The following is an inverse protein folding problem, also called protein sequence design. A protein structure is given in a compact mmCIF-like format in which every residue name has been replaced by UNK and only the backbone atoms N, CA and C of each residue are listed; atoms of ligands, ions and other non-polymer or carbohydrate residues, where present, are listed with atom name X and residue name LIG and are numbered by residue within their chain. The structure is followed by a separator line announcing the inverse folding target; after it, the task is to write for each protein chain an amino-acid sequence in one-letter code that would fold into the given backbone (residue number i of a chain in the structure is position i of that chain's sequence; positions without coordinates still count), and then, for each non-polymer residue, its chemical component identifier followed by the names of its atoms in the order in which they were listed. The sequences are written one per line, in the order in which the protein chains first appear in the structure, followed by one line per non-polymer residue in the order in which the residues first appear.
data_IF_865627730863
#
_entry.id   IF_865627730863
#
_cell.length_a   1.000
_cell.length_b   1.000
_cell.length_c   1.000
_cell.angle_alpha   90.00
_cell.angle_beta   90.00
_cell.angle_gamma   90.00
#
_symmetry.space_group_name_H-M   'P 1'
#
loop_
_entity.id
_entity.type
_entity.pdbx_description
1 polymer ?
#
# COMPACT_ATOMS: atom_id res chain seq x y z
N UNK A 1 32.68 -21.39 0.47
CA UNK A 1 32.16 -20.35 0.95
C UNK A 1 31.89 -19.38 -0.11
N UNK A 2 32.59 -19.23 -0.47
CA UNK A 2 32.80 -17.60 -2.13
C UNK A 2 31.69 -17.68 -2.96
N UNK A 3 30.72 -19.29 -3.28
CA UNK A 3 29.86 -19.11 -3.86
C UNK A 3 28.24 -18.92 -2.64
N UNK A 4 28.08 -19.01 -1.64
CA UNK A 4 27.11 -18.16 -0.99
C UNK A 4 27.11 -16.56 -1.07
N UNK A 5 28.05 -16.19 -1.14
CA UNK A 5 27.98 -14.62 -1.09
C UNK A 5 27.70 -14.07 -2.14
N UNK A 6 27.88 -15.02 -3.55
CA UNK A 6 27.82 -14.58 -5.49
C UNK A 6 26.62 -15.16 -5.55
N UNK A 7 26.31 -15.72 -4.94
CA UNK A 7 24.36 -16.49 -4.78
C UNK A 7 23.71 -15.52 -4.12
N UNK A 8 23.90 -14.89 -2.95
CA UNK A 8 23.47 -13.70 -2.12
C UNK A 8 23.50 -12.61 -2.97
N UNK A 9 24.53 -12.04 -3.61
CA UNK A 9 24.24 -10.73 -4.71
C UNK A 9 23.47 -11.13 -5.65
N UNK A 10 23.49 -12.60 -6.65
CA UNK A 10 22.81 -12.21 -7.57
C UNK A 10 20.77 -12.49 -7.35
N UNK A 11 20.91 -13.32 -6.10
CA UNK A 11 19.60 -13.27 -5.48
C UNK A 11 18.57 -11.56 -4.94
N UNK A 12 20.29 -11.29 -4.56
CA UNK A 12 19.35 -9.39 -4.12
C UNK A 12 19.02 -8.85 -5.33
N UNK A 13 20.00 -8.83 -6.22
CA UNK A 13 19.91 -8.43 -7.76
C UNK A 13 18.46 -8.36 -8.31
N UNK A 14 17.95 -9.59 -8.47
CA UNK A 14 16.92 -9.94 -8.67
C UNK A 14 15.62 -9.44 -7.97
N UNK A 15 15.46 -9.97 -6.62
CA UNK A 15 15.03 -8.69 -5.68
C UNK A 15 14.66 -7.73 -6.08
N UNK A 16 15.70 -6.65 -6.09
CA UNK A 16 15.52 -5.34 -7.00
C UNK A 16 15.07 -4.92 -8.03
N UNK A 17 15.02 -5.68 -8.87
CA UNK A 17 14.28 -5.87 -10.16
C UNK A 17 12.75 -5.58 -10.09
N UNK A 18 12.56 -7.08 -8.75
CA UNK A 18 11.45 -7.17 -8.89
C UNK A 18 10.66 -6.13 -8.31
N UNK A 19 11.33 -5.66 -6.61
CA UNK A 19 11.24 -4.72 -5.60
C UNK A 19 12.32 -3.46 -5.64
N UNK A 20 12.45 -2.74 -5.88
CA UNK A 20 13.51 -1.99 -5.10
C UNK A 20 13.50 -1.15 -4.20
N UNK A 21 12.52 -1.59 -2.98
CA UNK A 21 12.84 -1.68 -1.51
C UNK A 21 13.42 -2.70 -1.05
N UNK A 22 14.25 -3.77 -1.91
CA UNK A 22 14.98 -4.55 -1.84
C UNK A 22 15.94 -4.33 -1.03
N UNK A 23 16.69 -2.81 -1.78
CA UNK A 23 17.60 -2.15 -1.29
C UNK A 23 17.86 -2.06 0.09
N UNK A 24 16.81 -2.22 0.67
CA UNK A 24 16.67 -1.73 2.14
C UNK A 24 17.44 -2.58 3.34
N UNK A 25 17.23 -3.98 2.78
CA UNK A 25 18.17 -5.05 3.68
C UNK A 25 19.16 -4.99 3.14
N UNK A 26 19.88 -4.56 1.53
CA UNK A 26 21.44 -4.77 1.40
C UNK A 26 22.18 -3.74 2.13
N UNK A 27 21.70 -2.27 2.35
CA UNK A 27 22.04 -1.33 3.18
C UNK A 27 21.99 -1.81 4.20
N UNK A 28 20.94 -2.22 5.29
CA UNK A 28 20.94 -2.76 6.12
C UNK A 28 22.26 -3.52 6.98
N UNK A 29 22.20 -4.67 5.46
CA UNK A 29 23.71 -5.68 5.84
C UNK A 29 24.71 -5.07 5.66
N UNK A 30 24.85 -4.22 4.84
CA UNK A 30 25.96 -2.83 4.95
C UNK A 30 26.69 -2.24 6.30
N UNK A 31 25.24 -1.78 6.63
CA UNK A 31 25.53 -1.31 8.11
C UNK A 31 25.84 -2.31 8.85
N UNK A 32 25.32 -3.50 8.84
CA UNK A 32 25.60 -4.28 10.31
C UNK A 32 26.91 -5.06 10.00
N UNK A 33 27.55 -5.36 8.37
CA UNK A 33 28.88 -5.48 8.25
C UNK A 33 29.80 -4.39 8.63
N UNK A 34 29.47 -3.50 8.30
CA UNK A 34 30.83 -2.43 8.92
C UNK A 34 30.59 -2.14 10.39
N UNK A 35 29.34 -2.37 10.95
CA UNK A 35 29.46 -2.12 12.18
C UNK A 35 30.08 -3.17 13.05
N UNK A 36 29.87 -4.70 12.40
CA UNK A 36 30.86 -5.60 12.71
C UNK A 36 32.39 -5.55 12.39
N UNK A 37 32.82 -4.82 11.41
CA UNK A 37 34.37 -4.62 11.06
C UNK A 37 34.97 -3.80 11.88
N UNK A 38 34.08 -2.60 12.37
CA UNK A 38 34.80 -1.61 12.88
C UNK A 38 34.97 -2.13 14.34
N UNK A 39 33.69 -2.63 15.38
CA UNK A 39 33.88 -2.97 16.88
C UNK A 39 34.33 -4.51 17.25
N UNK A 40 34.06 -4.98 16.06
CA UNK A 40 34.22 -6.93 16.70
C UNK A 40 35.35 -7.60 16.11
N UNK A 41 35.86 -7.05 14.89
CA UNK A 41 36.60 -8.06 13.59
C UNK A 41 37.97 -7.85 14.26
N UNK A 42 38.72 -8.62 14.22
CA UNK A 42 40.36 -8.70 14.93
C UNK A 42 40.88 -8.10 12.98
N UNK A 43 41.62 -7.44 13.06
CA UNK A 43 42.79 -7.00 11.32
C UNK A 43 42.76 -7.93 10.71
N UNK A 44 42.66 -9.20 11.21
CA UNK A 44 42.68 -10.14 9.77
C UNK A 44 40.78 -10.73 9.48
N UNK A 45 40.35 -10.57 10.01
CA UNK A 45 38.88 -10.14 9.97
C UNK A 45 38.04 -9.59 8.67
N UNK A 46 38.85 -8.36 9.44
CA UNK A 46 38.23 -7.25 8.38
C UNK A 46 38.74 -7.19 7.13
N UNK A 47 39.95 -7.61 6.88
CA UNK A 47 40.35 -8.13 5.43
C UNK A 47 39.01 -9.12 4.76
N UNK A 48 38.57 -9.96 5.62
CA UNK A 48 37.66 -11.59 4.79
C UNK A 48 36.20 -10.86 5.05
N UNK A 49 36.04 -9.74 5.90
CA UNK A 49 34.49 -9.02 5.73
C UNK A 49 34.42 -8.00 4.40
N UNK A 50 35.60 -7.46 4.21
CA UNK A 50 35.66 -6.27 3.21
C UNK A 50 35.39 -6.93 1.82
N UNK A 51 36.05 -8.52 2.06
CA UNK A 51 36.41 -9.20 0.88
C UNK A 51 34.56 -9.76 0.59
N UNK A 52 33.88 -10.36 1.45
CA UNK A 52 32.65 -10.53 1.55
C UNK A 52 31.83 -9.89 0.81
N UNK A 53 31.54 -8.45 1.12
CA UNK A 53 30.48 -7.30 0.94
C UNK A 53 31.26 -7.02 -0.83
N UNK A 54 32.62 -7.31 -0.84
CA UNK A 54 33.27 -6.94 -2.67
C UNK A 54 32.20 -8.09 -3.39
N UNK A 55 32.63 -8.99 -2.46
CA UNK A 55 32.10 -10.54 -3.52
C UNK A 55 30.38 -10.50 -3.63
N UNK A 56 30.14 -9.55 -2.76
CA UNK A 56 28.25 -9.53 -2.86
C UNK A 56 28.15 -8.40 -3.60
N UNK A 57 28.37 -7.41 -3.55
CA UNK A 57 28.06 -6.35 -4.31
C UNK A 57 28.71 -6.46 -5.63
N UNK A 58 29.47 -6.80 -6.13
CA UNK A 58 29.65 -7.30 -7.52
C UNK A 58 28.67 -7.89 -8.33
N UNK A 59 28.07 -8.75 -8.11
CA UNK A 59 27.26 -9.79 -8.55
C UNK A 59 26.05 -9.04 -8.81
N UNK A 60 25.96 -8.27 -7.46
CA UNK A 60 24.37 -7.57 -7.31
C UNK A 60 23.82 -6.76 -7.98
N UNK A 61 25.47 -5.80 -8.54
CA UNK A 61 25.46 -4.54 -9.68
C UNK A 61 25.31 -5.39 -11.10
N UNK A 62 26.30 -6.32 -11.56
CA UNK A 62 26.20 -7.08 -12.75
C UNK A 62 24.50 -7.66 -13.08
N UNK A 63 24.13 -8.11 -11.84
CA UNK A 63 22.67 -8.86 -12.07
C UNK A 63 21.87 -7.84 -12.12
N UNK A 64 21.33 -6.46 -11.64
CA UNK A 64 20.52 -5.60 -11.68
C UNK A 64 20.91 -4.86 -13.35
N UNK A 65 22.17 -4.92 -13.87
CA UNK A 65 22.62 -4.10 -15.09
C UNK A 65 22.08 -5.08 -15.94
N UNK A 66 22.68 -6.28 -15.71
CA UNK A 66 22.12 -7.62 -17.07
C UNK A 66 20.23 -7.63 -17.14
N UNK A 67 19.74 -7.71 -15.70
CA UNK A 67 18.34 -7.81 -16.11
C UNK A 67 17.65 -6.22 -16.82
N UNK A 68 18.08 -4.81 -16.17
CA UNK A 68 17.79 -3.86 -16.79
C UNK A 68 18.10 -3.14 -17.97
N UNK A 69 19.17 -3.78 -18.43
CA UNK A 69 19.26 -4.06 -20.11
C UNK A 69 18.71 -4.48 -20.95
N UNK A 70 18.11 -5.78 -20.52
CA UNK A 70 17.41 -7.17 -21.33
C UNK A 70 16.20 -6.59 -21.24
N UNK A 71 15.86 -5.82 -20.09
CA UNK A 71 14.25 -5.93 -19.80
C UNK A 71 13.90 -4.89 -20.73
N UNK A 72 15.01 -3.70 -21.29
CA UNK A 72 14.64 -2.48 -21.78
C UNK A 72 14.90 -2.71 -23.58
N UNK A 73 16.08 -4.08 -23.56
CA UNK A 73 16.14 -4.78 -25.21
C UNK A 73 14.97 -5.18 -25.60
N UNK A 74 14.02 -6.13 -24.37
CA UNK A 74 12.61 -6.95 -24.44
C UNK A 74 11.36 -6.20 -24.93
N UNK A 75 11.00 -4.88 -24.29
CA UNK A 75 10.29 -3.80 -24.54
C UNK A 75 10.21 -3.12 -25.56
N UNK A 76 11.42 -2.91 -26.09
CA UNK A 76 11.66 -2.17 -27.13
C UNK A 76 11.21 -0.70 -27.27
N UNK A 77 11.15 -0.09 -26.10
CA UNK A 77 10.26 0.90 -26.34
C UNK A 77 11.01 1.83 -25.42
N UNK A 78 11.57 3.66 -26.45
CA UNK A 78 12.00 4.38 -25.15
C UNK A 78 11.61 4.80 -24.69
N UNK A 79 11.30 4.69 -22.84
CA UNK A 79 10.17 5.16 -21.59
C UNK A 79 10.94 6.61 -21.12
N UNK A 80 11.87 7.42 -22.11
CA UNK A 80 12.73 8.35 -21.53
C UNK A 80 12.23 9.51 -20.81
N UNK A 81 11.37 9.77 -22.00
CA UNK A 81 10.75 10.87 -21.50
C UNK A 81 9.15 10.67 -21.31
N UNK A 82 8.47 9.83 -21.34
CA UNK A 82 7.62 9.34 -20.67
C UNK A 82 7.41 8.39 -19.25
N UNK A 83 8.76 8.22 -18.62
CA UNK A 83 8.69 7.47 -17.52
C UNK A 83 8.64 9.08 -16.50
N UNK A 84 8.40 8.62 -15.53
CA UNK A 84 8.51 9.32 -14.16
C UNK A 84 9.49 9.29 -13.55
N UNK A 85 9.96 10.96 -13.13
CA UNK A 85 11.34 10.86 -12.50
C UNK A 85 11.09 10.47 -11.12
N UNK A 86 12.15 10.00 -10.46
CA UNK A 86 11.92 9.46 -9.46
C UNK A 86 11.52 10.55 -7.66
N UNK A 87 11.74 11.66 -8.17
CA UNK A 87 11.19 12.99 -7.21
C UNK A 87 9.78 12.64 -7.31
N UNK A 88 9.23 12.58 -8.63
CA UNK A 88 7.50 12.18 -8.72
C UNK A 88 6.93 11.60 -7.32
N UNK A 89 7.79 10.45 -7.08
CA UNK A 89 7.19 9.53 -6.24
C UNK A 89 7.30 10.17 -4.65
N UNK A 90 8.11 10.80 -4.10
CA UNK A 90 8.11 12.08 -3.27
C UNK A 90 7.59 12.84 -3.21
N UNK A 91 7.11 13.65 -4.58
CA UNK A 91 6.07 15.04 -4.06
C UNK A 91 4.91 14.29 -4.03
N UNK A 92 4.73 13.35 -4.60
CA UNK A 92 2.94 12.31 -4.69
C UNK A 92 3.16 12.03 -3.39
N UNK A 93 3.88 11.81 -2.70
CA UNK A 93 3.94 11.17 -1.41
C UNK A 93 3.54 12.38 0.01
N UNK A 94 3.67 13.02 -0.61
CA UNK A 94 3.39 14.50 0.22
C UNK A 94 2.09 15.25 0.72
N UNK A 95 0.92 14.73 -0.68
CA UNK A 95 -0.46 14.37 -0.45
C UNK A 95 -1.16 13.65 0.46
N UNK A 96 -1.83 13.81 0.87
CA UNK A 96 -2.90 13.22 2.59
C UNK A 96 -3.53 11.85 1.61
N UNK A 97 -3.81 10.64 2.02
CA UNK A 97 -2.79 10.40 3.25
C UNK A 97 -1.30 9.81 3.13
N UNK A 98 -0.73 10.07 1.98
CA UNK A 98 0.65 9.71 1.84
C UNK A 98 0.82 8.82 0.77
N UNK A 99 -0.07 8.43 0.18
CA UNK A 99 -0.60 7.13 -0.93
C UNK A 99 -0.33 7.66 -2.66
N UNK A 100 -0.74 6.77 -3.37
CA UNK A 100 -1.08 7.49 -4.89
C UNK A 100 -1.82 8.61 -4.63
N UNK A 101 -1.62 9.13 -5.58
CA UNK A 101 -2.58 10.35 -6.08
C UNK A 101 -2.65 10.95 -7.41
N UNK A 102 -4.16 10.79 -8.13
CA UNK A 102 -4.52 10.73 -9.01
C UNK A 102 -3.87 12.14 -10.20
N UNK A 103 -4.29 13.13 -8.73
CA UNK A 103 -4.05 14.61 -9.46
C UNK A 103 -2.64 14.88 -9.32
N UNK A 104 -1.47 14.61 -8.59
CA UNK A 104 -0.12 14.30 -9.22
C UNK A 104 0.25 13.55 -9.93
N UNK A 105 -0.34 12.31 -10.06
CA UNK A 105 0.37 11.82 -11.65
C UNK A 105 -0.30 12.55 -12.76
N UNK A 106 -1.89 12.92 -12.84
CA UNK A 106 -1.68 13.56 -14.25
C UNK A 106 -1.07 15.26 -14.48
N UNK A 107 -0.60 16.03 -13.12
CA UNK A 107 0.37 17.07 -12.79
C UNK A 107 1.31 16.66 -13.63
N UNK A 108 2.58 15.50 -13.73
CA UNK A 108 3.26 14.74 -14.16
C UNK A 108 3.41 14.48 -15.64
N UNK A 109 2.13 13.72 -15.71
CA UNK A 109 1.95 13.30 -17.25
C UNK A 109 1.72 14.63 -18.18
N UNK A 110 1.72 15.75 -17.23
CA UNK A 110 1.31 16.78 -18.24
C UNK A 110 2.61 17.54 -19.33
N UNK A 111 3.46 17.31 -18.48
CA UNK A 111 4.79 17.72 -19.12
C UNK A 111 5.23 16.74 -20.10
N UNK A 112 5.77 17.26 -21.43
CA UNK A 112 6.61 16.35 -22.53
C UNK A 112 7.92 15.74 -22.34
N UNK A 113 9.08 16.31 -21.53
CA UNK A 113 9.91 16.04 -21.01
C UNK A 113 10.40 15.43 -19.61
N UNK A 114 11.29 14.75 -19.67
CA UNK A 114 11.87 14.22 -18.50
C UNK A 114 12.40 15.26 -17.49
N UNK A 115 12.66 16.29 -18.19
CA UNK A 115 13.48 17.51 -17.99
C UNK A 115 12.22 18.37 -17.20
N UNK A 116 11.36 18.91 -18.06
CA UNK A 116 10.48 19.57 -17.45
C UNK A 116 9.67 19.29 -16.41
N UNK A 117 9.70 17.37 -16.77
CA UNK A 117 8.57 16.74 -15.37
C UNK A 117 9.48 16.84 -13.93
N UNK A 118 10.77 16.93 -13.99
CA UNK A 118 11.76 16.99 -12.73
C UNK A 118 11.73 18.10 -12.28
N UNK A 119 11.60 19.47 -12.75
CA UNK A 119 11.83 20.78 -12.42
C UNK A 119 9.99 21.21 -12.04
N UNK A 120 8.99 20.53 -12.86
CA UNK A 120 7.65 21.25 -12.38
C UNK A 120 7.38 20.12 -10.85
N UNK A 121 7.97 18.97 -10.77
CA UNK A 121 7.69 17.95 -9.86
C UNK A 121 8.87 18.31 -8.70
N UNK A 122 10.03 19.32 -8.72
CA UNK A 122 10.29 19.86 -7.73
C UNK A 122 9.84 20.94 -6.96
N UNK A 123 9.10 21.89 -7.91
CA UNK A 123 8.61 23.40 -7.67
C UNK A 123 7.32 22.76 -6.92
N UNK A 124 6.66 21.93 -7.82
CA UNK A 124 5.50 21.24 -6.62
C UNK A 124 5.65 20.87 -5.40
N UNK A 125 6.83 20.15 -5.30
CA UNK A 125 7.22 19.28 -3.74
C UNK A 125 7.51 20.28 -2.79
N UNK A 126 8.25 21.44 -3.11
CA UNK A 126 8.63 22.54 -2.07
C UNK A 126 7.56 23.32 -1.57
N UNK A 127 6.40 23.71 -3.13
CA UNK A 127 5.68 23.98 -2.42
C UNK A 127 4.48 23.66 -1.00
N UNK A 128 4.36 22.08 -1.85
CA UNK A 128 3.40 21.56 -0.70
C UNK A 128 4.22 21.33 0.74
N UNK A 129 5.71 21.17 0.84
CA UNK A 129 5.69 21.22 2.10
C UNK A 129 6.31 22.51 2.51
N UNK A 130 6.44 23.54 1.93
CA UNK A 130 5.74 24.83 2.09
C UNK A 130 4.60 25.39 3.12
N UNK A 131 3.26 24.79 2.18
CA UNK A 131 2.31 24.76 2.85
C UNK A 131 1.66 23.79 3.72
N UNK A 132 2.07 22.41 3.54
CA UNK A 132 1.84 22.18 4.92
C UNK A 132 2.88 22.39 6.36
N UNK A 133 4.03 22.94 5.88
CA UNK A 133 4.61 23.62 7.23
C UNK A 133 5.10 21.87 8.01
N UNK A 134 5.60 22.30 9.25
CA UNK A 134 6.10 21.10 10.16
C UNK A 134 5.28 20.51 10.75
N UNK A 135 4.17 21.29 11.23
CA UNK A 135 3.14 20.41 11.95
C UNK A 135 2.08 19.58 11.19
N UNK A 136 2.36 20.18 9.44
CA UNK A 136 1.59 19.09 8.44
C UNK A 136 2.13 17.81 8.12
N UNK A 137 3.39 18.09 7.93
CA UNK A 137 4.37 17.16 7.80
C UNK A 137 4.90 15.96 8.77
N UNK A 138 4.66 16.65 10.33
CA UNK A 138 4.64 16.03 11.14
C UNK A 138 3.51 14.82 11.39
N UNK A 139 1.93 15.54 10.81
CA UNK A 139 0.80 14.85 10.68
C UNK A 139 0.30 13.56 9.71
N UNK A 140 1.34 13.85 8.09
CA UNK A 140 1.37 13.22 7.39
C UNK A 140 2.16 12.16 7.36
N UNK A 141 3.25 12.27 8.38
CA UNK A 141 4.26 11.11 8.89
C UNK A 141 3.81 9.85 9.83
N UNK A 142 2.96 10.59 10.75
CA UNK A 142 1.85 9.78 11.80
C UNK A 142 0.76 8.78 10.50
N UNK A 143 0.24 9.98 9.65
CA UNK A 143 -0.84 8.48 8.78
C UNK A 143 -0.04 7.99 7.75
N UNK A 144 1.36 7.96 7.43
CA UNK A 144 2.06 7.37 6.22
C UNK A 144 2.23 6.09 7.46
N UNK A 145 3.10 6.29 8.76
CA UNK A 145 3.66 5.17 9.36
C UNK A 145 2.17 4.13 9.75
N UNK A 146 1.06 4.84 10.00
CA UNK A 146 -0.32 4.00 10.65
C UNK A 146 -0.39 3.51 9.51
N UNK A 147 -0.80 3.83 8.26
CA UNK A 147 -0.78 3.43 7.18
C UNK A 147 -0.30 1.79 6.60
N UNK A 148 1.14 1.73 6.78
CA UNK A 148 1.75 0.64 6.47
C UNK A 148 2.01 0.21 7.43
N UNK A 149 2.15 0.16 8.49
CA UNK A 149 2.50 -0.39 9.72
C UNK A 149 1.33 -0.63 10.88
N UNK A 150 -0.11 0.06 10.80
CA UNK A 150 -0.68 0.24 11.78
C UNK A 150 -1.53 -0.88 12.17
N UNK A 151 -2.18 -1.66 11.15
CA UNK A 151 -3.15 -2.65 11.52
C UNK A 151 -2.85 -4.50 11.15
N UNK A 152 -1.94 -4.74 10.49
CA UNK A 152 -1.33 -5.89 10.20
C UNK A 152 -2.18 -6.47 9.39
N UNK A 153 -3.25 -6.01 8.52
CA UNK A 153 -3.75 -6.48 7.57
C UNK A 153 -3.31 -6.51 6.08
N UNK A 154 -2.00 -5.33 6.03
CA UNK A 154 -1.12 -5.84 4.88
C UNK A 154 -2.15 -5.40 3.75
N UNK A 155 -2.81 -4.62 3.44
CA UNK A 155 -4.18 -4.05 2.41
C UNK A 155 -5.00 -5.30 2.01
N UNK A 156 -4.90 -6.47 2.64
CA UNK A 156 -5.70 -7.73 1.38
C UNK A 156 -7.47 -7.11 1.19
N UNK A 157 -8.14 -6.47 2.34
CA UNK A 157 -9.41 -6.01 2.10
C UNK A 157 -9.24 -4.94 0.97
N UNK A 158 -8.44 -3.99 0.80
CA UNK A 158 -8.14 -3.50 -0.34
C UNK A 158 -8.22 -4.21 -1.90
N UNK A 159 -6.97 -4.72 -1.57
CA UNK A 159 -6.12 -5.66 -3.47
C UNK A 159 -6.69 -6.95 -3.33
N UNK A 160 -7.32 -7.34 -2.55
CA UNK A 160 -7.89 -9.55 -2.96
C UNK A 160 -9.44 -8.91 -2.57
N UNK A 161 -10.12 -8.25 -2.08
CA UNK A 161 -11.56 -8.57 -2.10
C UNK A 161 -12.08 -8.03 -3.71
N UNK A 162 -11.69 -8.25 -4.89
CA UNK A 162 -12.13 -8.32 -6.15
C UNK A 162 -12.65 -9.88 -6.46
N UNK A 163 -13.81 -10.07 -6.05
CA UNK A 163 -14.35 -11.09 -6.82
C UNK A 163 -15.73 -11.40 -5.46
N UNK A 164 -16.78 -11.90 -6.14
CA UNK A 164 -18.00 -12.77 -5.54
C UNK A 164 -16.96 -13.86 -4.95
N UNK A 165 -16.80 -14.22 -4.06
CA UNK A 165 -16.71 -15.51 -3.12
C UNK A 165 -17.70 -15.77 -2.47
N UNK A 166 -18.43 -17.16 -2.26
CA UNK A 166 -19.46 -18.04 -1.63
C UNK A 166 -18.66 -18.77 -0.47
N UNK A 167 -19.08 -18.80 0.71
CA UNK A 167 -18.55 -19.85 1.66
C UNK A 167 -18.38 -18.77 2.75
N UNK A 168 -18.35 -19.69 4.02
CA UNK A 168 -17.46 -19.32 5.18
C UNK A 168 -16.00 -18.71 5.22
N UNK A 169 -15.56 -18.87 4.06
CA UNK A 169 -14.19 -18.70 4.21
C UNK A 169 -14.14 -17.03 3.35
N UNK A 170 -14.56 -17.03 2.37
CA UNK A 170 -15.09 -15.56 1.54
C UNK A 170 -15.88 -14.38 2.60
N UNK A 171 -17.01 -14.73 3.75
CA UNK A 171 -17.62 -14.51 4.63
C UNK A 171 -16.83 -13.87 5.75
N UNK A 172 -15.73 -14.87 6.28
CA UNK A 172 -14.83 -14.49 7.09
C UNK A 172 -13.71 -13.23 6.83
N UNK A 173 -13.22 -13.07 5.76
CA UNK A 173 -12.81 -12.77 5.32
C UNK A 173 -13.23 -11.10 4.73
N UNK A 174 -13.68 -11.28 3.96
CA UNK A 174 -15.11 -10.15 3.67
C UNK A 174 -16.17 -9.53 3.43
N UNK A 175 -16.83 -10.48 3.94
CA UNK A 175 -18.19 -10.48 4.12
C UNK A 175 -18.29 -10.35 5.48
N UNK A 176 -19.83 -11.13 6.51
CA UNK A 176 -20.71 -10.39 7.44
C UNK A 176 -19.47 -10.40 8.83
N UNK A 177 -18.61 -11.34 9.04
CA UNK A 177 -18.01 -11.85 9.80
C UNK A 177 -16.46 -10.64 9.72
N UNK A 178 -16.25 -10.09 8.97
CA UNK A 178 -14.59 -9.10 8.55
C UNK A 178 -14.00 -8.65 9.42
N UNK A 179 -14.98 -7.60 10.63
CA UNK A 179 -14.92 -7.13 11.18
C UNK A 179 -14.09 -7.76 12.49
N UNK A 180 -14.90 -9.11 12.77
CA UNK A 180 -13.82 -9.78 14.06
C UNK A 180 -12.75 -10.92 13.15
N UNK A 181 -12.45 -10.80 11.76
CA UNK A 181 -11.33 -11.18 11.48
C UNK A 181 -10.61 -9.94 11.54
N UNK A 182 -10.42 -8.88 11.09
CA UNK A 182 -10.04 -7.28 11.35
C UNK A 182 -9.59 -7.12 12.98
N UNK A 183 -10.32 -7.53 13.70
CA UNK A 183 -10.48 -7.53 15.22
C UNK A 183 -8.97 -8.86 15.37
N UNK A 184 -9.55 -9.96 15.26
CA UNK A 184 -8.13 -10.78 15.46
C UNK A 184 -6.90 -10.56 14.86
N UNK A 185 -6.65 -10.17 14.22
CA UNK A 185 -5.52 -9.75 13.28
C UNK A 185 -4.80 -8.72 14.31
N UNK A 186 -5.94 -7.76 14.59
CA UNK A 186 -5.22 -6.95 15.01
C UNK A 186 -4.73 -6.65 16.39
N UNK A 187 -5.52 -7.76 16.82
CA UNK A 187 -4.74 -8.29 18.40
C UNK A 187 -3.39 -8.73 18.49
N UNK A 188 -3.32 -10.00 17.56
CA UNK A 188 -1.97 -10.18 17.01
C UNK A 188 -0.80 -9.27 16.70
N UNK A 189 -1.09 -8.89 15.93
CA UNK A 189 -0.37 -8.16 15.35
C UNK A 189 0.25 -6.74 16.32
N UNK A 190 -0.72 -6.30 17.29
CA UNK A 190 -0.45 -5.95 18.74
C UNK A 190 0.78 -6.58 19.79
N UNK A 191 0.86 -7.67 19.40
CA UNK A 191 1.02 -8.60 20.43
C UNK A 191 2.71 -8.34 19.22
N UNK A 192 2.66 -8.93 18.21
CA UNK A 192 4.15 -8.47 17.73
C UNK A 192 4.99 -7.50 18.00
N UNK A 193 4.12 -6.52 17.82
CA UNK A 193 4.47 -4.88 17.95
C UNK A 193 5.48 -4.51 19.70
N UNK A 194 4.48 -5.29 20.40
CA UNK A 194 5.07 -5.13 21.80
C UNK A 194 6.48 -6.00 22.18
N UNK A 195 6.62 -7.45 21.30
CA UNK A 195 7.93 -7.91 21.19
C UNK A 195 8.89 -7.23 20.47
N UNK A 196 8.51 -6.03 19.41
CA UNK A 196 9.62 -5.61 18.91
C UNK A 196 9.91 -4.28 19.57
N UNK A 197 9.50 -3.88 20.02
CA UNK A 197 9.42 -2.40 21.29
C UNK A 197 10.71 -3.58 22.23
N UNK A 198 10.04 -4.82 22.96
CA UNK A 198 10.59 -5.19 23.77
C UNK A 198 12.61 -5.79 23.17
N UNK A 199 12.00 -5.80 22.03
CA UNK A 199 13.64 -6.24 21.12
C UNK A 199 14.47 -5.30 21.24
N UNK A 200 13.73 -4.40 21.18
CA UNK A 200 14.19 -2.94 20.88
C UNK A 200 15.68 -2.49 22.43
N UNK A 201 14.59 -2.44 23.41
CA UNK A 201 14.70 -2.37 24.63
C UNK A 201 15.88 -3.01 24.84
N UNK A 202 16.20 -4.18 24.60
CA UNK A 202 17.33 -4.93 24.94
C UNK A 202 18.32 -4.61 24.35
N UNK A 203 17.90 -4.61 22.99
CA UNK A 203 19.14 -3.99 22.38
C UNK A 203 20.11 -2.26 22.53
N UNK A 204 19.02 -1.90 22.77
CA UNK A 204 19.67 -0.52 23.68
C UNK A 204 20.36 -0.89 24.75
N UNK A 205 19.92 -1.75 26.11
CA UNK A 205 20.45 -1.99 27.12
C UNK A 205 21.86 -2.83 26.66
N UNK A 206 22.08 -3.72 25.53
CA UNK A 206 23.00 -4.40 25.58
C UNK A 206 24.14 -3.49 24.65
N UNK A 207 23.32 -2.80 23.88
CA UNK A 207 24.59 -1.11 23.13
C UNK A 207 25.32 -0.81 24.01
N UNK A 208 24.66 -0.48 25.27
CA UNK A 208 24.94 0.54 26.59
C UNK A 208 25.74 -0.50 27.48
N UNK A 209 26.33 -1.52 27.58
CA UNK A 209 27.11 -2.66 27.90
C UNK A 209 28.51 -2.29 27.90
N UNK A 210 29.47 -2.80 28.37
CA UNK A 210 31.02 -2.95 28.01
C UNK A 210 31.03 -4.27 26.91
N UNK A 211 32.42 -3.90 25.93
CA UNK A 211 32.49 -4.98 24.85
C UNK A 211 32.22 -6.17 24.57
N UNK A 212 32.97 -6.67 26.10
CA UNK A 212 33.39 -8.13 26.19
C UNK A 212 32.56 -9.12 27.02
N UNK A 213 31.20 -8.96 27.09
CA UNK A 213 30.28 -9.94 27.12
C UNK A 213 29.14 -10.38 26.24
N UNK A 214 29.32 -11.55 25.33
CA UNK A 214 28.74 -12.52 24.62
C UNK A 214 27.78 -12.24 23.72
N UNK A 215 28.50 -11.29 23.08
CA UNK A 215 27.32 -10.57 21.69
C UNK A 215 26.76 -11.37 20.88
N UNK A 216 27.21 -12.58 20.34
CA UNK A 216 26.84 -13.33 19.05
C UNK A 216 25.53 -13.42 18.69
N UNK A 217 24.28 -13.16 19.75
CA UNK A 217 22.79 -13.50 19.15
C UNK A 217 22.14 -11.86 19.18
N UNK A 218 22.74 -10.80 19.85
CA UNK A 218 22.90 -9.34 19.73
C UNK A 218 22.97 -9.01 18.26
N UNK A 219 24.02 -9.46 17.06
CA UNK A 219 24.22 -9.12 16.28
C UNK A 219 23.39 -9.16 15.23
N UNK A 220 22.59 -10.79 15.56
CA UNK A 220 21.42 -10.83 14.33
C UNK A 220 20.67 -9.92 14.59
N UNK A 221 19.87 -9.38 15.73
CA UNK A 221 18.89 -8.61 15.91
C UNK A 221 19.15 -7.28 15.25
N UNK A 222 20.04 -7.01 15.64
CA UNK A 222 20.65 -5.49 15.01
C UNK A 222 20.47 -5.47 13.51
N UNK A 223 21.01 -6.87 12.21
CA UNK A 223 20.24 -6.88 11.39
C UNK A 223 18.74 -6.14 10.96
N UNK A 224 18.05 -7.14 11.69
CA UNK A 224 16.58 -7.06 11.63
C UNK A 224 15.74 -5.70 12.27
N UNK A 225 16.93 -5.47 13.10
CA UNK A 225 16.45 -4.03 13.59
C UNK A 225 16.37 -3.08 12.71
N UNK A 226 18.06 -3.06 12.04
CA UNK A 226 18.25 -1.86 11.16
C UNK A 226 17.37 -1.80 9.50
N UNK A 227 16.64 -3.04 9.47
CA UNK A 227 16.26 -3.59 8.34
C UNK A 227 14.78 -2.67 8.08
N UNK A 228 14.10 -3.12 9.68
CA UNK A 228 12.78 -2.71 9.97
C UNK A 228 13.02 -1.44 10.06
N UNK A 229 13.90 -0.60 11.08
CA UNK A 229 13.89 1.13 11.12
C UNK A 229 14.23 1.68 9.49
N UNK A 230 14.86 1.05 8.65
CA UNK A 230 14.95 1.25 6.88
C UNK A 230 13.86 1.21 6.54
N UNK A 231 13.24 0.57 6.75
CA UNK A 231 11.98 0.29 6.20
C UNK A 231 11.19 1.38 6.30
N UNK A 232 10.84 2.02 7.92
CA UNK A 232 9.73 3.21 8.21
C UNK A 232 10.40 4.07 7.83
N UNK A 233 12.02 4.70 8.01
CA UNK A 233 12.65 5.71 7.08
C UNK A 233 12.44 5.60 5.89
N UNK A 234 12.46 4.70 5.14
CA UNK A 234 12.02 5.09 3.54
C UNK A 234 10.10 5.30 3.68
N UNK A 235 9.61 4.57 4.25
CA UNK A 235 7.66 4.95 3.59
C UNK A 235 7.66 6.27 4.13
N UNK A 236 8.41 6.78 5.24
CA UNK A 236 7.83 8.16 5.37
C UNK A 236 8.24 9.23 4.61
N UNK A 237 9.77 8.58 3.93
CA UNK A 237 9.88 9.77 2.56
C UNK A 237 9.08 9.60 1.06
N UNK A 238 8.92 8.28 0.98
CA UNK A 238 8.39 7.54 -0.37
C UNK A 238 6.67 7.69 0.00
N UNK A 239 6.00 6.71 -1.02
CA UNK A 239 4.53 6.58 -1.05
C UNK A 239 4.77 5.55 0.05
N UNK A 240 3.11 5.73 0.58
CA UNK A 240 2.73 4.52 1.76
C UNK A 240 1.03 4.19 1.05
N UNK A 241 1.82 2.83 1.53
CA UNK A 241 0.74 1.86 1.10
C UNK A 241 0.48 0.46 2.45
N UNK A 242 -0.38 -0.04 2.49
CA UNK A 242 -0.58 -1.28 3.55
C UNK A 242 0.10 -2.40 3.00
N UNK A 243 0.37 -2.66 2.14
CA UNK A 243 0.51 -3.79 1.09
C UNK A 243 2.51 -3.58 1.43
N UNK A 244 2.73 -2.78 1.85
CA UNK A 244 4.08 -2.36 1.39
C UNK A 244 5.45 -2.61 2.73
N UNK A 245 3.97 -2.99 3.77
CA UNK A 245 4.74 -3.80 5.13
C UNK A 245 4.62 -5.52 4.79
N UNK A 246 4.47 -5.81 3.94
CA UNK A 246 4.42 -7.31 3.53
C UNK A 246 6.23 -8.07 3.88
N UNK A 247 6.92 -7.30 3.21
CA UNK A 247 8.39 -7.76 2.97
C UNK A 247 9.12 -7.98 4.01
N UNK A 248 8.56 -6.98 5.41
CA UNK A 248 9.20 -6.89 6.54
C UNK A 248 8.52 -7.76 7.49
N UNK A 249 7.43 -8.54 7.25
CA UNK A 249 6.45 -9.48 8.53
C UNK A 249 6.90 -10.29 8.79
N UNK A 250 7.80 -11.16 7.64
CA UNK A 250 8.95 -11.61 8.65
C UNK A 250 9.65 -11.77 9.43
N UNK A 251 10.34 -10.56 9.57
CA UNK A 251 11.43 -9.88 10.43
C UNK A 251 10.66 -9.22 11.32
N UNK A 252 9.68 -8.83 11.66
CA UNK A 252 8.44 -8.21 12.49
C UNK A 252 8.34 -9.32 13.30
N UNK A 253 7.98 -10.74 12.98
CA UNK A 253 7.43 -12.00 13.71
C UNK A 253 8.73 -12.35 14.26
N UNK A 254 10.22 -12.18 13.66
CA UNK A 254 11.16 -12.98 14.11
C UNK A 254 11.86 -12.01 15.35
N UNK A 255 11.48 -10.48 15.21
CA UNK A 255 11.64 -9.78 16.39
C UNK A 255 11.28 -9.63 17.42
N UNK A 256 9.52 -10.00 16.96
CA UNK A 256 8.13 -10.17 18.28
C UNK A 256 8.79 -11.20 18.66
N UNK A 257 9.35 -12.32 18.64
CA UNK A 257 9.48 -13.75 19.17
C UNK A 257 10.77 -13.49 20.17
N UNK A 258 11.80 -12.81 19.01
CA UNK A 258 12.95 -12.42 20.02
C UNK A 258 12.68 -11.73 21.87
N UNK A 259 11.69 -11.01 21.23
CA UNK A 259 11.27 -9.77 22.72
C UNK A 259 10.48 -10.60 23.60
N UNK A 260 9.66 -11.68 23.27
CA UNK A 260 9.18 -12.49 23.94
C UNK A 260 9.87 -13.84 24.52
N UNK A 261 11.21 -14.11 23.81
CA UNK A 261 11.98 -15.06 24.80
C UNK A 261 12.60 -14.29 26.04
N UNK A 262 12.99 -12.87 25.19
CA UNK A 262 14.21 -12.02 26.57
C UNK A 262 13.24 -11.89 27.77
N UNK A 263 11.54 -12.27 27.67
CA UNK A 263 11.10 -11.53 28.91
C UNK A 263 11.43 -13.44 29.63
N UNK A 264 11.04 -14.28 28.58
CA UNK A 264 11.25 -15.72 29.14
C UNK A 264 12.09 -15.81 29.69
N UNK A 265 13.64 -15.24 29.25
CA UNK A 265 14.72 -15.47 29.81
C UNK A 265 15.27 -15.03 31.52
N UNK A 266 15.05 -13.53 31.28
CA UNK A 266 14.92 -12.50 32.89
C UNK A 266 13.72 -13.23 33.84
N UNK A 267 12.82 -13.99 33.28
CA UNK A 267 11.93 -15.02 33.97
C UNK A 267 12.94 -15.55 34.61
N UNK A 268 13.49 -16.41 34.01
CA UNK A 268 14.18 -17.75 34.85
C UNK A 268 15.55 -17.16 35.66
N UNK A 269 16.31 -16.13 35.36
CA UNK A 269 17.34 -15.59 35.85
C UNK A 269 17.02 -14.99 37.54
N UNK A 270 15.32 -14.73 37.48
CA UNK A 270 14.88 -13.82 38.70
C UNK A 270 14.08 -15.16 39.28
N UNK A 271 14.02 -16.09 39.36
CA UNK A 271 13.12 -17.28 40.21
C UNK A 271 13.37 -18.56 40.53
N UNK A 272 13.36 -19.21 41.88
CA UNK A 272 13.18 -20.59 41.84
C UNK A 272 12.55 -21.28 41.40
N UNK A 273 12.41 -22.60 41.03
CA UNK A 273 11.76 -23.43 40.52
C UNK A 273 10.06 -23.58 41.12
N UNK A 274 9.91 -23.23 43.01
CA UNK A 274 8.76 -23.52 43.02
C UNK A 274 8.13 -22.06 42.80
N UNK A 275 8.25 -21.03 42.89
CA UNK A 275 7.99 -19.59 42.16
C UNK A 275 8.12 -19.51 40.74
N UNK A 276 8.74 -20.34 39.63
CA UNK A 276 8.48 -20.21 38.49
C UNK A 276 7.15 -20.18 37.81
N UNK A 277 6.62 -21.53 38.74
CA UNK A 277 5.44 -22.04 38.18
C UNK A 277 4.52 -21.38 38.48
N UNK A 278 4.45 -20.64 39.56
CA UNK A 278 3.17 -19.88 39.97
C UNK A 278 3.37 -18.47 39.06
N UNK A 279 4.83 -17.82 39.06
CA UNK A 279 4.76 -16.40 37.98
C UNK A 279 4.27 -16.91 36.42
N UNK A 280 4.67 -17.92 36.18
CA UNK A 280 4.47 -18.60 34.93
C UNK A 280 3.17 -18.85 34.50
N UNK A 281 1.71 -19.29 35.11
CA UNK A 281 0.58 -18.85 35.39
C UNK A 281 0.42 -17.63 35.61
N UNK A 282 0.97 -16.50 36.28
CA UNK A 282 0.45 -15.23 36.40
C UNK A 282 0.97 -14.67 35.24
N UNK A 283 1.63 -14.72 34.49
CA UNK A 283 2.37 -14.32 33.21
C UNK A 283 1.15 -15.00 32.23
N UNK A 284 0.90 -16.18 31.92
CA UNK A 284 -0.19 -16.62 31.13
C UNK A 284 -1.42 -15.80 31.36
N UNK A 285 -1.62 -15.44 32.54
CA UNK A 285 -3.10 -14.88 33.06
C UNK A 285 -3.25 -13.55 32.74
N UNK A 286 -2.14 -13.29 32.73
CA UNK A 286 -1.34 -11.47 32.49
C UNK A 286 -1.51 -11.75 31.36
N UNK A 287 -1.01 -12.02 30.16
CA UNK A 287 -0.72 -11.73 29.22
C UNK A 287 -2.03 -11.95 28.43
N UNK A 288 -2.78 -13.00 29.03
CA UNK A 288 -4.20 -13.06 28.62
C UNK A 288 -5.19 -12.04 28.93
N UNK A 289 -4.69 -11.19 30.08
CA UNK A 289 -5.68 -10.32 30.45
C UNK A 289 -5.58 -9.19 29.89
N UNK A 290 -3.88 -8.77 29.14
CA UNK A 290 -3.96 -7.53 28.60
C UNK A 290 -3.98 -8.20 27.11
N UNK A 291 -4.12 -9.46 26.67
CA UNK A 291 -4.40 -9.59 24.95
C UNK A 291 -6.42 -9.09 24.97
N UNK A 292 -6.90 -9.63 25.84
CA UNK A 292 -8.03 -9.39 26.90
C UNK A 292 -8.66 -7.66 26.52
N UNK A 293 -7.87 -7.09 27.49
CA UNK A 293 -8.16 -5.58 27.60
C UNK A 293 -7.57 -5.22 26.27
N UNK A 294 -6.52 -5.57 25.71
CA UNK A 294 -6.75 -4.65 23.93
C UNK A 294 -7.63 -5.20 23.24
N UNK A 295 -8.17 -6.10 23.15
CA UNK A 295 -9.01 -6.69 22.34
C UNK A 295 -10.43 -5.59 22.85
N UNK A 296 -10.81 -5.51 24.19
CA UNK A 296 -11.81 -4.86 24.10
C UNK A 296 -11.70 -3.11 24.18
N UNK A 297 -10.30 -2.58 24.35
CA UNK A 297 -9.80 -1.18 24.04
C UNK A 297 -10.46 -1.31 22.35
N UNK A 298 -9.29 -2.09 21.51
CA UNK A 298 -10.07 -2.42 20.25
C UNK A 298 -11.46 -2.04 19.95
N UNK A 299 -11.85 -3.30 20.58
CA UNK A 299 -13.63 -3.17 20.14
C UNK A 299 -14.11 -1.64 20.66
N UNK A 300 -13.69 -1.28 21.98
CA UNK A 300 -14.64 -0.05 22.01
C UNK A 300 -13.79 1.39 21.29
N UNK A 301 -12.78 1.22 20.35
CA UNK A 301 -12.15 2.02 19.82
C UNK A 301 -12.57 1.48 17.91
N UNK A 302 -13.07 0.71 18.07
CA UNK A 302 -13.13 -0.02 16.65
C UNK A 302 -13.49 0.97 15.41
N UNK A 303 -14.89 2.05 16.08
CA UNK A 303 -14.61 3.30 14.88
C UNK A 303 -13.96 4.10 14.77
N UNK A 304 -12.64 4.03 15.35
CA UNK A 304 -11.54 5.32 15.51
C UNK A 304 -10.31 4.53 14.84
N UNK A 305 -9.86 3.14 14.78
CA UNK A 305 -9.29 2.54 13.85
C UNK A 305 -9.87 2.16 12.71
N UNK A 306 -10.82 1.18 12.57
CA UNK A 306 -11.29 1.01 11.64
C UNK A 306 -11.82 2.55 10.81
N UNK A 307 -11.56 2.32 9.36
CA UNK A 307 -12.45 3.51 8.47
C UNK A 307 -14.13 3.63 9.28
N UNK A 308 -14.03 4.66 9.76
CA UNK A 308 -15.70 5.40 10.09
C UNK A 308 -16.65 4.44 9.12
N UNK A 309 -17.17 3.43 9.98
CA UNK A 309 -18.12 3.41 8.58
C UNK A 309 -19.17 3.89 8.40
N UNK A 310 -18.94 4.61 7.18
CA UNK A 310 -20.23 5.59 6.36
C UNK A 310 -21.69 5.35 6.54
N UNK A 311 -22.08 5.75 7.45
CA UNK A 311 -23.42 5.79 7.69
C UNK A 311 -24.25 4.80 6.56
N UNK A 312 -23.74 4.25 5.44
CA UNK A 312 -24.00 3.94 4.20
C UNK A 312 -23.02 3.11 4.25
N UNK A 313 -23.33 1.59 4.01
CA UNK A 313 -22.85 0.68 4.02
C UNK A 313 -22.47 0.66 1.87
N UNK A 314 -21.37 1.04 1.80
CA UNK A 314 -20.40 0.74 0.50
C UNK A 314 -20.12 -0.61 0.05
N UNK A 315 -21.15 -1.12 -0.52
CA UNK A 315 -20.46 -2.15 -1.13
C UNK A 315 -21.01 -2.10 -2.12
N UNK A 316 -20.13 -2.31 -2.90
CA UNK A 316 -19.96 -2.10 -4.31
C UNK A 316 -20.93 -3.03 -5.19
N UNK A 317 -22.32 -2.89 -5.47
CA UNK A 317 -22.73 -3.43 -6.47
C UNK A 317 -22.71 -4.57 -7.40
N UNK A 318 -22.00 -3.76 -8.66
CA UNK A 318 -21.10 -4.50 -9.82
C UNK A 318 -19.83 -2.74 -10.33
N UNK A 319 -18.99 -3.31 -10.39
CA UNK A 319 -17.70 -2.65 -10.93
C UNK A 319 -17.36 -3.19 -12.32
N UNK A 320 -17.72 -2.43 -13.75
CA UNK A 320 -17.27 -2.68 -14.85
C UNK A 320 -15.91 -2.17 -15.27
N UNK A 321 -15.05 -2.99 -15.84
CA UNK A 321 -14.21 -1.93 -16.42
C UNK A 321 -13.54 -2.82 -17.70
N UNK A 322 -13.31 -2.18 -18.65
CA UNK A 322 -13.06 -2.22 -20.17
C UNK A 322 -11.54 -2.15 -20.16
N UNK A 323 -10.95 -3.35 -21.17
CA UNK A 323 -9.25 -3.42 -21.11
C UNK A 323 -8.90 -1.80 -22.33
N UNK A 324 -9.85 -1.29 -23.44
CA UNK A 324 -9.27 -0.95 -23.72
C UNK A 324 -11.03 1.16 -23.52
N UNK A 325 -10.63 2.19 -23.42
CA UNK A 325 -11.19 3.41 -23.79
C UNK A 325 -12.59 3.09 -24.42
N UNK A 326 -13.73 3.27 -24.37
CA UNK A 326 -14.61 3.45 -25.42
C UNK A 326 -14.98 5.26 -25.41
N UNK A 327 -14.03 5.15 -26.71
CA UNK A 327 -14.93 7.16 -27.33
C UNK A 327 -16.50 7.01 -27.72
N UNK A 328 -17.29 8.08 -27.24
CA UNK A 328 -18.97 7.60 -27.44
C UNK A 328 -18.92 9.19 -28.66
N UNK A 329 -18.96 8.75 -29.89
CA UNK A 329 -19.35 9.56 -30.84
C UNK A 329 -20.95 10.47 -30.93
N UNK A 330 -20.90 11.06 -31.95
CA UNK A 330 -22.39 12.10 -32.39
C UNK A 330 -23.29 10.75 -32.82
N UNK A 331 -24.28 10.80 -32.15
CA UNK A 331 -25.13 9.55 -32.73
C UNK A 331 -24.95 8.10 -32.33
N UNK A 332 -23.97 7.89 -31.55
CA UNK A 332 -23.46 6.89 -31.08
C UNK A 332 -24.32 6.62 -29.60
N UNK A 333 -24.31 5.76 -29.04
CA UNK A 333 -24.97 5.46 -27.70
C UNK A 333 -23.90 4.24 -27.56
N UNK A 334 -22.99 4.28 -25.43
CA UNK A 334 -22.52 3.59 -25.25
C UNK A 334 -23.80 2.80 -24.00
N UNK A 335 -24.06 1.40 -24.35
CA UNK A 335 -24.93 0.72 -23.68
C UNK A 335 -24.16 -0.28 -22.84
N UNK A 336 -24.64 -0.39 -21.49
CA UNK A 336 -24.24 -1.38 -20.72
C UNK A 336 -24.89 -1.96 -19.76
N UNK A 337 -25.40 -3.26 -20.22
CA UNK A 337 -26.02 -4.10 -19.14
C UNK A 337 -25.55 -4.56 -17.95
N UNK A 338 -26.67 -4.16 -16.81
CA UNK A 338 -25.89 -4.38 -15.19
C UNK A 338 -26.29 -5.86 -15.09
N UNK A 339 -25.87 -6.16 -13.85
CA UNK A 339 -26.50 -7.83 -13.42
C UNK A 339 -25.64 -7.16 -11.73
N UNK A 340 -26.90 -6.83 -11.14
CA UNK A 340 -26.64 -6.20 -9.43
C UNK A 340 -26.78 -7.04 -8.85
N UNK A 341 -25.51 -7.33 -7.82
CA UNK A 341 -25.82 -8.40 -6.80
C UNK A 341 -26.24 -7.90 -5.51
N UNK A 342 -25.93 -6.65 -5.22
CA UNK A 342 -26.46 -5.93 -3.91
C UNK A 342 -27.76 -4.79 -4.71
N UNK A 343 -28.42 -4.33 -3.44
CA UNK A 343 -28.63 -3.05 -3.95
C UNK A 343 -27.98 -2.24 -3.81
N UNK A 344 -28.50 -0.85 -5.19
CA UNK A 344 -27.47 -0.01 -5.07
C UNK A 344 -28.39 1.20 -5.44
N UNK A 345 -27.64 2.58 -4.76
CA UNK A 345 -28.36 3.92 -5.18
C UNK A 345 -27.08 4.80 -5.55
N UNK A 346 -26.29 4.71 -6.07
CA UNK A 346 -25.28 5.76 -6.47
C UNK A 346 -23.93 5.03 -7.53
N UNK A 347 -23.60 6.10 -8.13
CA UNK A 347 -23.06 5.38 -9.26
C UNK A 347 -21.89 6.68 -9.26
N UNK A 348 -20.70 5.88 -9.66
CA UNK A 348 -19.18 6.07 -9.55
C UNK A 348 -18.61 5.70 -11.25
N UNK A 349 -18.56 7.25 -11.61
CA UNK A 349 -18.01 7.00 -13.18
C UNK A 349 -16.42 7.42 -13.38
N UNK A 350 -16.16 7.58 -14.16
CA UNK A 350 -14.50 8.02 -14.86
C UNK A 350 -14.60 8.39 -16.31
N UNK A 351 -13.93 9.03 -16.35
CA UNK A 351 -13.53 9.02 -17.79
C UNK A 351 -12.57 9.92 -18.10
N UNK A 352 -11.67 9.92 -19.47
CA UNK A 352 -10.86 10.68 -20.14
C UNK A 352 -11.01 11.72 -20.67
N UNK A 353 -10.73 12.59 -20.52
CA UNK A 353 -10.81 14.10 -21.30
C UNK A 353 -9.69 14.38 -22.03
N UNK A 354 -8.96 13.92 -23.04
CA UNK A 354 -7.67 13.91 -23.96
C UNK A 354 -7.93 15.88 -24.25
N UNK A 355 -8.61 16.45 -24.39
CA UNK A 355 -8.53 17.90 -24.63
C UNK A 355 -8.75 18.79 -23.56
N UNK A 356 -9.33 18.56 -22.15
CA UNK A 356 -9.18 19.15 -21.09
C UNK A 356 -10.08 20.15 -21.33
N UNK A 357 -10.04 21.29 -20.90
CA UNK A 357 -11.34 22.28 -21.17
C UNK A 357 -11.33 22.83 -22.52
N UNK A 358 -10.91 22.60 -23.25
CA UNK A 358 -10.92 22.93 -24.50
C UNK A 358 -12.08 21.63 -25.48
N UNK A 359 -12.33 20.72 -24.73
CA UNK A 359 -13.44 20.00 -24.37
C UNK A 359 -14.55 20.48 -24.64
N UNK A 360 -15.64 20.61 -25.79
CA UNK A 360 -16.86 21.54 -25.67
C UNK A 360 -18.10 20.30 -26.04
N UNK A 361 -18.13 19.05 -25.63
CA UNK A 361 -18.97 18.18 -25.58
C UNK A 361 -19.33 18.19 -24.05
N UNK A 362 -20.54 17.46 -24.83
CA UNK A 362 -21.56 17.43 -23.50
C UNK A 362 -21.81 16.04 -23.42
N UNK A 363 -22.20 14.77 -22.40
CA UNK A 363 -22.83 13.41 -22.74
C UNK A 363 -24.19 12.96 -22.01
N UNK A 364 -25.12 12.81 -21.85
CA UNK A 364 -26.01 12.54 -20.70
C UNK A 364 -25.93 11.14 -20.56
N UNK A 365 -26.31 10.82 -19.50
CA UNK A 365 -25.60 9.57 -18.79
C UNK A 365 -26.90 8.89 -18.12
N UNK A 366 -27.90 7.74 -18.33
CA UNK A 366 -28.88 7.62 -18.05
C UNK A 366 -28.86 6.22 -17.47
N UNK A 367 -29.24 6.05 -16.13
CA UNK A 367 -29.65 4.63 -15.39
C UNK A 367 -30.89 4.20 -15.46
N UNK A 368 -31.13 3.15 -16.51
CA UNK A 368 -32.70 2.72 -16.59
C UNK A 368 -32.81 1.29 -16.14
N UNK A 369 -34.60 0.87 -16.14
CA UNK A 369 -34.37 -0.71 -16.50
C UNK A 369 -33.93 -1.23 -18.13
N UNK A 370 -33.74 -2.27 -18.23
CA UNK A 370 -33.35 -2.62 -19.75
C UNK A 370 -34.47 -2.67 -21.03
N UNK A 371 -35.51 -2.16 -20.22
CA UNK A 371 -37.24 -2.61 -20.97
C UNK A 371 -37.15 -0.80 -21.17
N UNK A 372 -36.58 0.49 -20.52
CA UNK A 372 -36.79 1.50 -20.51
C UNK A 372 -37.82 2.35 -19.96
N UNK A 373 -38.76 1.38 -19.27
CA UNK A 373 -40.07 1.41 -18.89
C UNK A 373 -39.57 2.43 -17.46
N UNK A 374 -38.78 2.16 -16.44
CA UNK A 374 -38.28 3.40 -15.79
C UNK A 374 -36.82 4.15 -15.88
N UNK A 375 -36.64 5.10 -15.80
CA UNK A 375 -35.66 6.01 -15.39
C UNK A 375 -34.73 5.72 -14.13
N UNK A 376 -33.87 5.78 -13.53
CA UNK A 376 -33.22 5.89 -11.92
C UNK A 376 -32.92 7.25 -12.01
N UNK A 377 -31.89 7.46 -13.19
CA UNK A 377 -31.15 8.19 -12.99
C UNK A 377 -30.94 9.14 -14.70
N UNK A 378 -30.87 10.39 -14.59
CA UNK A 378 -30.22 11.11 -15.75
C UNK A 378 -29.73 12.40 -15.35
N UNK A 379 -28.28 12.50 -15.73
CA UNK A 379 -27.36 13.53 -15.54
C UNK A 379 -26.67 13.73 -16.60
N UNK A 380 -26.07 15.27 -16.73
CA UNK A 380 -24.98 15.17 -17.62
C UNK A 380 -23.73 15.93 -17.47
N UNK A 381 -22.77 15.17 -17.89
CA UNK A 381 -21.25 15.78 -18.15
C UNK A 381 -20.59 16.67 -19.24
N UNK A 382 -20.28 17.30 -18.70
CA UNK A 382 -19.64 19.06 -19.39
C UNK A 382 -18.30 18.66 -19.37
N UNK A 383 -17.81 18.42 -20.74
CA UNK A 383 -16.53 17.98 -20.64
C UNK A 383 -15.51 18.79 -20.47
N UNK A 384 -15.97 20.61 -20.63
CA UNK A 384 -15.22 21.40 -20.20
C UNK A 384 -15.20 21.35 -18.71
N UNK A 385 -16.08 21.30 -17.96
CA UNK A 385 -16.06 21.11 -16.70
C UNK A 385 -14.86 19.75 -15.80
N UNK A 386 -14.39 19.47 -16.25
CA UNK A 386 -13.42 18.12 -16.04
C UNK A 386 -11.89 18.47 -16.77
N UNK A 387 -11.18 18.40 -15.90
CA UNK A 387 -9.81 17.91 -16.28
C UNK A 387 -9.27 16.91 -16.83
N UNK A 388 -8.01 16.16 -17.54
CA UNK A 388 -7.60 15.10 -18.08
C UNK A 388 -8.23 14.03 -17.68
N UNK A 389 -8.80 13.76 -16.38
CA UNK A 389 -9.33 12.78 -15.80
C UNK A 389 -10.40 13.27 -15.26
N UNK A 390 -11.83 13.35 -15.75
CA UNK A 390 -12.74 13.18 -14.95
C UNK A 390 -13.67 12.12 -14.26
N UNK A 391 -14.16 12.45 -12.89
CA UNK A 391 -15.39 11.63 -12.39
C UNK A 391 -16.61 12.30 -11.68
N UNK A 392 -17.34 11.85 -11.21
CA UNK A 392 -18.75 11.93 -11.48
C UNK A 392 -19.48 10.82 -10.19
N UNK A 393 -20.20 11.31 -9.35
CA UNK A 393 -20.64 10.82 -8.53
C UNK A 393 -22.20 11.28 -8.50
N UNK A 394 -22.88 10.33 -8.61
CA UNK A 394 -24.89 10.67 -9.01
C UNK A 394 -25.43 9.34 -7.88
N UNK A 395 -26.14 10.20 -7.04
CA UNK A 395 -27.64 9.69 -6.26
C UNK A 395 -28.89 9.24 -6.94
N UNK A 396 -29.00 8.42 -6.80
CA UNK A 396 -30.26 7.93 -7.22
C UNK A 396 -31.38 7.07 -6.63
N UNK A 397 -32.74 6.94 -7.38
CA UNK A 397 -33.63 5.58 -6.44
C UNK A 397 -32.89 4.53 -6.23
N UNK A 398 -33.24 4.03 -5.21
CA UNK A 398 -32.40 2.61 -4.91
C UNK A 398 -33.02 1.28 -5.55
N UNK A 399 -31.82 0.92 -6.53
CA UNK A 399 -32.39 0.10 -8.09
C UNK A 399 -31.71 -1.64 -7.00
N UNK A 400 -32.82 -2.03 -7.05
CA UNK A 400 -32.49 -3.77 -6.48
C UNK A 400 -32.14 -4.97 -7.32
N UNK A 401 -31.29 -5.89 -6.74
CA UNK A 401 -30.43 -6.78 -7.52
C UNK A 401 -31.36 -7.65 -8.60
N UNK A 402 -33.30 -7.57 -8.22
CA UNK A 402 -33.73 -8.17 -9.41
C UNK A 402 -34.56 -7.56 -10.71
N UNK A 403 -33.91 -6.71 -10.73
CA UNK A 403 -34.35 -5.53 -11.40
C UNK A 403 -33.43 -5.42 -12.41
N UNK A 404 -33.40 -5.87 -13.49
CA UNK A 404 -32.46 -5.90 -15.05
C UNK A 404 -32.20 -4.28 -15.50
N UNK A 405 -31.25 -4.14 -15.32
CA UNK A 405 -30.76 -2.09 -15.36
C UNK A 405 -29.46 -2.22 -16.92
N UNK A 406 -29.63 -1.12 -16.92
CA UNK A 406 -28.71 -0.56 -17.99
C UNK A 406 -28.16 1.08 -18.04
N UNK A 407 -26.91 0.87 -17.75
CA UNK A 407 -26.40 2.34 -17.74
C UNK A 407 -26.42 2.47 -19.49
N UNK A 408 -27.03 3.86 -20.17
CA UNK A 408 -26.59 4.33 -20.94
C UNK A 408 -25.60 5.56 -21.33
N UNK A 409 -25.06 5.91 -21.97
CA UNK A 409 -23.87 6.85 -22.22
C UNK A 409 -24.23 7.93 -23.93
N UNK A 410 -24.73 8.92 -23.97
CA UNK A 410 -24.64 9.71 -25.20
C UNK A 410 -24.40 11.05 -25.14
N UNK A 411 -23.77 10.87 -26.48
CA UNK A 411 -23.27 12.51 -27.04
C UNK A 411 -24.41 13.25 -27.03
N UNK A 412 -24.43 14.66 -26.94
CA UNK A 412 -25.98 15.22 -26.68
C UNK A 412 -25.27 16.61 -27.42
N UNK A 413 -24.70 17.28 -27.28
CA UNK A 413 -23.80 18.34 -28.28
C UNK A 413 -21.94 18.57 -27.84
N UNK A 414 -21.46 19.23 -29.05
CA UNK A 414 -20.14 19.62 -28.84
C UNK A 414 -20.11 19.25 -30.40
N UNK A 415 -18.05 19.63 -30.60
CA UNK A 415 -17.85 19.57 -31.84
C UNK A 415 -17.65 18.33 -31.98
N UNK A 416 -17.24 17.46 -33.40
CA UNK A 416 -17.36 15.96 -33.78
C UNK A 416 -16.24 15.35 -33.33
N UNK A 417 -14.78 16.48 -32.85
CA UNK A 417 -13.48 15.89 -32.61
C UNK A 417 -13.05 15.53 -31.28
N UNK A 418 -14.50 16.49 -30.48
CA UNK A 418 -14.00 16.35 -28.47
C UNK A 418 -15.23 15.23 -28.69
N UNK A 419 -14.55 14.90 -27.79
CA UNK A 419 -15.17 13.26 -27.49
C UNK A 419 -14.78 12.81 -26.32
N UNK A 420 -15.50 12.23 -25.19
CA UNK A 420 -14.80 11.88 -23.90
C UNK A 420 -14.36 10.36 -24.29
N UNK A 421 -13.57 9.49 -23.27
CA UNK A 421 -13.13 8.38 -23.39
C UNK A 421 -13.95 7.78 -22.10
N UNK A 422 -14.66 6.37 -22.10
CA UNK A 422 -15.00 6.29 -20.43
C UNK A 422 -14.55 4.66 -20.59
N UNK A 423 -13.92 4.81 -19.27
CA UNK A 423 -12.93 3.53 -19.41
C UNK A 423 -13.80 2.01 -18.86
N UNK A 424 -14.16 1.50 -19.04
CA UNK A 424 -14.89 0.76 -18.83
C UNK A 424 -14.45 -0.75 -18.53
N UNK A 425 -14.41 -1.73 -17.23
CA UNK A 425 -13.77 -2.81 -16.80
C UNK A 425 -14.95 -3.82 -16.06
N UNK A 426 -14.53 -5.35 -17.16
CA UNK A 426 -15.63 -6.12 -16.61
C UNK A 426 -14.80 -7.05 -15.45
N UNK A 427 -15.13 -6.22 -13.69
CA UNK A 427 -14.47 -6.85 -13.15
C UNK A 427 -15.83 -6.64 -11.96
N UNK A 428 -15.96 -7.89 -11.46
CA UNK A 428 -16.98 -7.85 -10.53
C UNK A 428 -16.07 -7.88 -8.78
N UNK A 429 -16.43 -6.63 -8.10
CA UNK A 429 -15.53 -6.56 -6.47
C UNK A 429 -16.62 -5.87 -5.82
N UNK A 430 -15.68 -5.73 -4.69
CA UNK A 430 -15.84 -4.85 -3.91
C UNK A 430 -14.76 -3.46 -3.54
N UNK A 431 -14.64 -2.06 -3.72
CA UNK A 431 -14.16 -1.46 -3.84
C UNK A 431 -14.85 -0.37 -2.43
N UNK A 432 -13.41 0.03 -2.02
CA UNK A 432 -14.26 0.89 -0.65
C UNK A 432 -13.84 2.50 -1.33
N UNK A 433 -13.27 2.69 -2.13
CA UNK A 433 -12.82 4.10 -2.94
C UNK A 433 -13.84 4.83 -4.25
N UNK A 434 -14.45 6.02 -3.50
CA UNK A 434 -14.71 6.61 -4.79
C UNK A 434 -13.30 6.91 -5.92
N UNK A 435 -13.54 7.06 -6.96
CA UNK A 435 -12.67 7.04 -7.46
C UNK A 435 -11.87 5.49 -8.65
N UNK A 436 -12.96 4.70 -8.96
CA UNK A 436 -12.24 3.78 -10.03
C UNK A 436 -13.42 4.10 -11.34
N UNK A 437 -13.06 3.67 -11.86
CA UNK A 437 -13.66 3.62 -13.07
C UNK A 437 -15.29 3.41 -12.76
N UNK A 438 -16.61 2.80 -14.05
CA UNK A 438 -17.52 2.76 -13.69
C UNK A 438 -17.90 1.78 -12.76
N UNK A 439 -18.69 2.27 -11.63
CA UNK A 439 -19.52 1.64 -10.57
C UNK A 439 -20.97 2.37 -10.24
N UNK A 440 -21.24 0.88 -9.69
CA UNK A 440 -22.81 0.95 -8.63
C UNK A 440 -22.42 0.42 -7.17
N UNK A 441 -22.53 1.51 -6.44
CA UNK A 441 -22.33 1.33 -5.17
C UNK A 441 -23.64 1.56 -4.07
#
# INVERSE_FOLDING_TARGET
VWVRWIAAGILLGIAYEIRATAIIFAVAALIYAVYHMVFFATKNERGKIAGRIVITALPFLLTVGVLSVSMRNYIGIDTTDTAFPTTHWLMMSLTEPGGHNAEDEAYTASFATKEEKKEAVRERMVQKLHDMGLQGYAKLVKTKICRTFGDGMNGYTTFLADGYGTGEAYDALFGNHKDFTVLWHQGYYLFIMLGILISCIRMIQQLLKPLDSGKGCFLKLLFMLVSLFGAILFYVLWEASEQYSVPFMLIMLFLGLAGMQTVDDLRKEAVSEAAEKRISQGLMYGSLGVALLLGIWSICRYRTFTVTPVEQSRTAAVQIMANEPYEVKDGEALIQDLTLHESCNHLVMQWRNPLGEDNDSVYEVTLKSRDGSHIYMQEQITASQSGYNGAGIYDFETVKPALASCIEIRKISGSAECNLQFVLYDMYGYTPYPGGNLRLV
#
